data_IF_177638049459
#
_entry.id   IF_177638049459
#
_cell.length_a   1.000
_cell.length_b   1.000
_cell.length_c   1.000
_cell.angle_alpha   90.00
_cell.angle_beta   90.00
_cell.angle_gamma   90.00
#
_symmetry.space_group_name_H-M   'P 1'
#
loop_
_entity.id
_entity.type
_entity.pdbx_description
1 polymer ?
#
# COMPACT_ATOMS: atom_id res chain seq x y z
N UNK A 1 -0.06 -2.30 57.83
CA UNK A 1 0.36 -1.15 57.67
C UNK A 1 0.23 -0.30 56.53
N UNK A 2 -0.60 0.70 56.71
CA UNK A 2 -1.24 1.95 55.76
C UNK A 2 -1.16 3.01 56.62
N UNK A 3 -0.62 4.14 55.74
CA UNK A 3 -0.06 5.53 56.58
C UNK A 3 -0.81 6.68 55.11
N UNK A 4 -1.52 6.90 54.97
CA UNK A 4 -1.84 8.40 54.43
C UNK A 4 -2.26 9.30 55.37
N UNK A 5 -1.24 10.61 55.40
CA UNK A 5 -2.15 11.91 56.21
C UNK A 5 -2.11 12.97 55.49
N UNK A 6 -3.15 13.41 56.18
CA UNK A 6 -4.11 14.37 55.39
C UNK A 6 -3.59 16.27 55.50
N UNK A 7 -4.07 16.71 54.91
CA UNK A 7 -4.19 18.58 54.51
C UNK A 7 -4.38 18.93 56.03
N UNK A 8 -3.59 20.57 56.51
CA UNK A 8 -4.16 21.65 56.71
C UNK A 8 -4.44 22.48 56.04
N UNK A 9 -5.67 23.63 56.05
CA UNK A 9 -5.51 24.17 55.75
C UNK A 9 -5.49 25.55 56.94
N UNK A 10 -5.74 26.89 56.40
CA UNK A 10 -5.98 28.06 57.52
C UNK A 10 -6.44 29.53 56.84
N UNK A 11 -7.96 29.86 56.88
CA UNK A 11 -8.56 30.89 56.97
C UNK A 11 -7.87 32.04 57.67
N UNK A 12 -8.48 33.13 56.55
CA UNK A 12 -8.47 34.78 57.12
C UNK A 12 -9.00 35.80 56.28
N UNK A 13 -9.79 36.39 56.99
CA UNK A 13 -11.02 37.14 55.99
C UNK A 13 -10.84 39.00 56.41
N UNK A 14 -10.55 39.70 54.96
CA UNK A 14 -11.68 40.70 54.85
C UNK A 14 -11.96 42.20 55.34
N UNK A 15 -11.87 43.05 54.79
CA UNK A 15 -12.96 44.71 55.30
C UNK A 15 -11.77 45.54 54.87
N UNK A 16 -12.18 47.19 53.85
CA UNK A 16 -12.89 47.50 53.71
C UNK A 16 -13.04 48.42 52.93
N UNK A 17 -13.37 49.19 52.06
CA UNK A 17 -14.41 50.47 51.45
C UNK A 17 -13.54 51.71 51.53
N UNK A 18 -13.95 52.67 49.72
CA UNK A 18 -14.74 53.29 49.42
C UNK A 18 -14.35 54.08 48.05
N UNK A 19 -15.18 55.22 47.81
CA UNK A 19 -15.60 55.35 46.65
C UNK A 19 -15.52 56.31 45.92
N UNK A 20 -15.61 56.75 44.47
CA UNK A 20 -16.06 57.67 43.92
C UNK A 20 -15.00 59.23 43.40
N UNK A 21 -14.72 60.10 42.97
CA UNK A 21 -15.10 60.59 41.52
C UNK A 21 -14.27 61.24 40.62
N UNK A 22 -14.24 60.99 38.99
CA UNK A 22 -14.27 61.85 38.00
C UNK A 22 -13.39 62.94 37.94
N UNK A 23 -12.72 63.71 36.68
CA UNK A 23 -12.22 64.73 35.77
C UNK A 23 -11.20 64.74 35.69
N UNK A 24 -10.28 65.61 34.39
CA UNK A 24 -10.43 65.05 33.05
C UNK A 24 -9.47 66.22 32.93
N UNK A 25 -8.85 65.22 31.54
CA UNK A 25 -7.88 66.51 30.56
C UNK A 25 -6.49 66.01 30.50
N UNK A 26 -5.82 65.71 29.60
CA UNK A 26 -5.60 66.10 28.03
C UNK A 26 -4.13 65.45 28.15
N UNK A 27 -4.42 64.34 26.83
CA UNK A 27 -2.97 64.57 25.37
C UNK A 27 -1.90 64.07 26.20
N UNK A 28 -1.12 62.72 25.51
CA UNK A 28 0.07 63.22 24.48
C UNK A 28 0.29 61.28 24.07
N UNK A 29 -0.13 61.23 22.76
CA UNK A 29 1.00 60.55 21.51
C UNK A 29 1.96 59.53 22.36
N UNK A 30 1.84 58.31 21.53
CA UNK A 30 2.43 57.77 20.73
C UNK A 30 2.20 56.29 20.55
N UNK A 31 1.99 55.36 19.70
CA UNK A 31 1.81 53.57 20.00
C UNK A 31 3.54 53.01 19.38
N UNK A 32 3.64 52.09 20.49
CA UNK A 32 5.26 51.44 20.51
C UNK A 32 4.39 50.41 19.30
N UNK A 33 5.25 50.31 18.22
CA UNK A 33 5.43 49.69 16.79
C UNK A 33 4.97 48.48 17.56
N UNK A 34 3.72 48.02 17.75
CA UNK A 34 3.59 46.40 17.68
C UNK A 34 4.04 45.63 16.27
N UNK A 35 5.21 45.38 16.32
CA UNK A 35 5.06 44.44 14.87
C UNK A 35 4.25 43.35 14.99
N UNK A 36 3.62 43.80 14.21
CA UNK A 36 2.48 42.47 14.08
C UNK A 36 3.33 41.52 13.01
N UNK A 37 3.62 40.37 13.41
CA UNK A 37 3.96 39.31 12.47
C UNK A 37 2.74 39.00 11.73
N UNK A 38 2.60 39.46 10.59
CA UNK A 38 1.43 39.01 9.65
C UNK A 38 1.48 37.42 9.68
N UNK A 39 0.76 36.99 10.13
CA UNK A 39 0.83 35.77 10.49
C UNK A 39 -0.53 34.98 9.39
N UNK A 40 -0.72 35.98 8.46
CA UNK A 40 -1.25 35.11 7.10
C UNK A 40 0.15 35.15 5.80
N UNK A 41 1.47 34.53 6.46
CA UNK A 41 1.89 34.22 5.09
C UNK A 41 1.75 32.60 5.31
N UNK A 42 0.10 32.19 5.07
CA UNK A 42 0.34 31.19 4.57
C UNK A 42 0.82 30.74 2.73
N UNK A 43 2.11 30.89 2.37
CA UNK A 43 2.56 30.76 1.52
C UNK A 43 1.55 30.12 0.05
N UNK A 44 1.38 30.32 -0.89
CA UNK A 44 0.78 29.66 -2.19
C UNK A 44 1.65 27.55 -2.18
N UNK A 45 2.82 27.88 -1.90
CA UNK A 45 3.67 26.72 -2.18
C UNK A 45 3.21 26.12 -0.69
N UNK A 46 3.01 26.72 0.22
CA UNK A 46 2.59 25.42 1.51
C UNK A 46 1.17 25.06 1.00
N UNK A 47 0.47 25.27 0.20
CA UNK A 47 -0.92 24.44 0.10
C UNK A 47 -0.69 23.70 -1.46
N UNK A 48 0.89 24.21 -2.16
CA UNK A 48 1.28 23.16 -2.72
C UNK A 48 1.86 21.92 -2.70
N UNK A 49 2.58 21.93 -1.46
CA UNK A 49 3.19 20.60 -0.37
C UNK A 49 2.42 20.51 0.02
N UNK A 50 1.01 20.66 0.28
CA UNK A 50 -0.42 19.68 0.81
C UNK A 50 -0.68 18.84 -0.19
N UNK A 51 -1.03 19.62 -1.56
CA UNK A 51 -1.48 19.30 -2.72
C UNK A 51 -0.61 17.81 -2.97
N UNK A 52 0.59 17.99 -2.96
CA UNK A 52 1.72 16.74 -3.22
C UNK A 52 1.35 16.15 -2.35
N UNK A 53 1.81 16.22 -1.06
CA UNK A 53 1.36 15.08 0.11
C UNK A 53 -0.21 14.41 -0.63
N UNK A 54 -0.98 14.34 -0.37
CA UNK A 54 -2.18 13.85 -0.84
C UNK A 54 -2.20 13.11 -1.83
N UNK A 55 -1.59 13.78 -2.98
CA UNK A 55 -1.46 12.69 -3.54
C UNK A 55 -0.63 11.70 -4.15
N UNK A 56 0.54 11.86 -3.31
CA UNK A 56 1.57 10.91 -3.13
C UNK A 56 0.86 9.61 -2.02
N UNK A 57 -0.17 10.04 -1.19
CA UNK A 57 -0.75 9.18 0.04
C UNK A 57 -1.70 8.35 -1.02
N UNK A 58 -2.54 8.92 -2.23
CA UNK A 58 -3.08 8.56 -2.98
C UNK A 58 -2.61 7.33 -3.89
N UNK A 59 -1.30 7.55 -4.32
CA UNK A 59 -0.68 6.98 -4.93
C UNK A 59 -0.03 5.76 -3.96
N UNK A 60 0.36 5.93 -2.89
CA UNK A 60 0.51 4.68 -2.19
C UNK A 60 -0.73 3.66 -1.59
N UNK A 61 -2.02 4.18 -1.85
CA UNK A 61 -3.36 3.34 -1.79
C UNK A 61 -2.96 2.46 -3.22
N UNK A 62 -2.83 3.16 -4.22
CA UNK A 62 -3.14 2.20 -4.95
C UNK A 62 -2.02 1.10 -5.81
N UNK A 63 -0.51 1.25 -4.79
CA UNK A 63 -0.04 0.22 -4.60
C UNK A 63 -0.21 -0.59 -3.68
N UNK A 64 -1.16 -0.31 -2.67
CA UNK A 64 -1.30 -1.26 -1.40
C UNK A 64 -2.41 -2.60 -1.87
N UNK A 65 -1.75 -3.96 -1.08
CA UNK A 65 -3.00 -4.69 -1.50
C UNK A 65 -3.87 -4.81 -0.61
N UNK A 66 -5.30 -5.24 -1.28
CA UNK A 66 -6.13 -4.78 -0.60
C UNK A 66 -6.62 -6.42 0.69
N UNK A 67 -5.57 -7.16 0.19
CA UNK A 67 -5.87 -8.58 1.20
C UNK A 67 -5.43 -8.21 2.40
N UNK A 68 -3.80 -8.09 2.43
CA UNK A 68 -2.82 -7.66 3.36
C UNK A 68 -2.38 -6.42 4.00
N UNK A 69 -2.57 -5.55 3.60
CA UNK A 69 -3.18 -4.01 3.93
C UNK A 69 -1.90 -3.36 3.38
N UNK A 70 -0.78 -4.13 3.06
CA UNK A 70 0.94 -3.73 2.72
C UNK A 70 1.27 -3.40 1.60
N UNK A 71 2.26 -2.84 1.25
CA UNK A 71 2.76 -2.63 0.25
C UNK A 71 2.59 -3.98 -1.32
N UNK A 72 2.18 -3.78 -2.06
CA UNK A 72 2.17 -5.17 -2.75
C UNK A 72 3.47 -5.77 -3.68
N UNK A 73 4.08 -6.54 -2.92
CA UNK A 73 5.28 -7.20 -2.83
C UNK A 73 4.67 -8.48 -3.93
N UNK A 74 5.78 -8.54 -4.80
CA UNK A 74 5.79 -9.68 -6.22
C UNK A 74 4.27 -9.27 -6.61
N UNK A 75 3.73 -8.23 -7.31
CA UNK A 75 2.55 -8.26 -7.61
C UNK A 75 1.85 -8.86 -8.76
N UNK A 76 0.71 -9.82 -8.81
CA UNK A 76 0.41 -10.29 -9.55
C UNK A 76 -1.46 -9.61 -9.90
N UNK A 77 -1.58 -9.49 -11.33
CA UNK A 77 -2.35 -9.05 -11.93
C UNK A 77 -3.55 -10.29 -12.38
N UNK A 78 -4.34 -9.83 -11.97
CA UNK A 78 -5.53 -10.39 -12.70
C UNK A 78 -6.02 -10.29 -13.76
N UNK A 79 -6.82 -11.13 -14.94
CA UNK A 79 -7.56 -10.77 -16.32
C UNK A 79 -8.69 -9.99 -16.03
N UNK A 80 -9.00 -9.24 -15.37
CA UNK A 80 -10.01 -8.14 -14.21
C UNK A 80 -8.89 -6.81 -14.21
N UNK A 81 -7.79 -6.69 -14.21
CA UNK A 81 -7.06 -5.81 -13.91
C UNK A 81 -6.86 -5.43 -12.21
N UNK A 82 -7.22 -6.18 -11.30
CA UNK A 82 -7.27 -6.28 -9.82
C UNK A 82 -5.81 -7.04 -9.26
N UNK A 83 -4.88 -6.43 -8.63
CA UNK A 83 -3.25 -6.54 -8.70
C UNK A 83 -3.57 -6.98 -6.88
N UNK A 84 -3.17 -8.14 -6.34
CA UNK A 84 -2.39 -8.39 -5.30
C UNK A 84 -1.11 -8.87 -4.86
N UNK A 85 -0.93 -9.39 -3.89
CA UNK A 85 0.40 -10.21 -3.97
C UNK A 85 0.69 -11.55 -4.38
N UNK A 86 1.37 -12.23 -4.75
CA UNK A 86 1.38 -13.68 -5.09
C UNK A 86 0.75 -14.59 -3.78
N UNK A 87 1.78 -14.21 -2.68
CA UNK A 87 1.18 -15.23 -1.81
C UNK A 87 -0.56 -15.38 -1.15
N UNK A 88 -1.14 -13.78 -1.24
CA UNK A 88 -2.39 -13.48 -1.09
C UNK A 88 -3.38 -13.74 -1.93
N UNK A 89 -3.36 -13.64 -3.15
CA UNK A 89 -4.14 -14.24 -4.08
C UNK A 89 -3.57 -16.14 -3.85
N UNK A 90 -3.00 -16.30 -3.99
CA UNK A 90 -2.24 -17.90 -3.84
C UNK A 90 -3.57 -18.36 -2.94
N UNK A 91 -3.37 -17.87 -1.60
CA UNK A 91 -4.13 -18.59 -0.32
C UNK A 91 -5.60 -17.82 -0.87
N UNK A 92 -5.94 -17.20 -1.30
CA UNK A 92 -7.33 -16.73 -1.70
C UNK A 92 -8.06 -17.79 -2.47
N UNK A 93 -7.72 -18.34 -3.59
CA UNK A 93 -7.77 -19.53 -4.50
C UNK A 93 -8.17 -20.44 -3.49
N UNK A 94 -7.49 -21.13 -2.82
CA UNK A 94 -7.56 -21.85 -1.40
C UNK A 94 -6.26 -22.94 -2.20
N UNK A 95 -6.56 -24.26 -1.37
CA UNK A 95 -5.58 -25.77 -1.70
C UNK A 95 -7.21 -26.93 -2.43
N UNK A 96 -7.98 -26.91 -2.14
CA UNK A 96 -8.65 -27.53 -2.25
C UNK A 96 -9.71 -27.25 -3.51
N UNK A 97 -10.26 -27.87 -4.07
CA UNK A 97 -10.60 -28.27 -5.44
C UNK A 97 -12.01 -28.81 -4.99
N UNK A 98 -11.96 -29.63 -3.42
CA UNK A 98 -13.12 -29.71 -2.97
C UNK A 98 -14.11 -29.00 -2.31
N UNK A 99 -13.79 -28.17 -1.76
CA UNK A 99 -14.68 -27.32 -1.15
C UNK A 99 -14.00 -26.17 -2.38
N UNK A 100 -15.63 -26.37 -3.27
CA UNK A 100 -15.69 -25.39 -4.47
C UNK A 100 -15.64 -23.86 -4.43
N UNK A 101 -15.01 -23.30 -3.58
CA UNK A 101 -14.76 -21.61 -3.56
C UNK A 101 -14.38 -21.39 -4.84
N UNK A 102 -15.73 -21.20 -5.64
CA UNK A 102 -14.75 -20.80 -7.07
C UNK A 102 -13.63 -19.62 -6.71
N UNK A 103 -12.81 -19.68 -7.69
CA UNK A 103 -11.78 -18.88 -8.16
C UNK A 103 -11.82 -17.51 -8.74
N UNK A 104 -11.97 -16.68 -7.78
CA UNK A 104 -13.05 -15.17 -7.77
C UNK A 104 -11.51 -14.16 -7.47
N UNK A 105 -12.02 -13.07 -8.25
CA UNK A 105 -11.39 -11.87 -7.88
C UNK A 105 -12.17 -11.15 -6.35
N UNK A 106 -11.16 -10.99 -5.76
CA UNK A 106 -11.62 -10.33 -4.37
C UNK A 106 -12.45 -8.98 -4.29
N UNK A 107 -12.15 -8.42 -5.07
CA UNK A 107 -12.53 -7.18 -5.28
C UNK A 107 -13.89 -7.13 -5.87
N UNK A 108 -13.90 -7.82 -7.32
CA UNK A 108 -14.93 -7.64 -7.86
C UNK A 108 -15.81 -9.27 -8.55
N UNK A 109 -15.27 -9.94 -7.86
CA UNK A 109 -15.84 -11.25 -7.79
C UNK A 109 -15.49 -11.95 -9.56
N UNK A 110 -15.03 -11.36 -10.47
CA UNK A 110 -14.66 -12.00 -11.65
C UNK A 110 -13.72 -13.17 -11.38
N UNK A 111 -14.46 -14.20 -12.36
CA UNK A 111 -14.17 -15.79 -12.23
C UNK A 111 -12.52 -15.48 -12.73
N UNK A 112 -11.53 -16.37 -12.12
CA UNK A 112 -9.89 -15.93 -12.69
C UNK A 112 -9.85 -17.51 -13.49
N UNK A 113 -10.08 -17.48 -14.66
CA UNK A 113 -9.65 -18.44 -15.58
C UNK A 113 -8.13 -18.50 -16.03
N UNK A 114 -7.47 -17.85 -16.03
CA UNK A 114 -5.85 -17.70 -16.58
C UNK A 114 -4.90 -17.58 -15.75
N UNK A 115 -4.07 -17.94 -15.23
CA UNK A 115 -2.78 -17.63 -14.44
C UNK A 115 -2.98 -15.91 -14.52
N UNK A 116 -2.19 -15.48 -12.88
CA UNK A 116 -2.14 -14.25 -13.35
C UNK A 116 -1.18 -13.76 -13.91
N UNK A 117 -0.47 -12.99 -13.83
CA UNK A 117 0.45 -12.13 -14.67
C UNK A 117 1.37 -11.29 -13.61
N UNK A 118 2.65 -11.47 -13.75
CA UNK A 118 3.59 -10.44 -13.03
C UNK A 118 3.56 -8.82 -13.30
N UNK A 119 3.03 -7.66 -12.28
CA UNK A 119 3.13 -6.31 -12.97
C UNK A 119 4.19 -5.84 -12.35
N UNK A 120 5.57 -5.47 -13.40
CA UNK A 120 6.46 -5.10 -13.25
C UNK A 120 6.45 -3.66 -12.35
N UNK A 121 5.68 -3.39 -13.36
CA UNK A 121 5.72 -1.72 -13.18
C UNK A 121 5.58 -1.60 -11.49
N UNK A 122 3.95 -2.16 -11.05
CA UNK A 122 4.08 -1.88 -10.25
C UNK A 122 4.75 -2.20 -8.93
N UNK A 123 6.11 -3.34 -9.56
CA UNK A 123 6.50 -3.69 -8.22
C UNK A 123 8.01 -2.63 -8.30
N UNK A 124 8.42 -1.94 -9.26
CA UNK A 124 9.28 -0.73 -9.59
C UNK A 124 8.31 0.54 -8.98
N UNK A 125 7.27 0.92 -8.88
CA UNK A 125 6.68 1.35 -7.78
C UNK A 125 7.03 1.54 -6.70
N UNK A 126 6.65 0.44 -5.81
CA UNK A 126 6.91 -0.03 -4.61
C UNK A 126 8.31 -0.09 -4.15
N UNK A 127 9.02 -0.04 -5.05
CA UNK A 127 10.36 0.19 -4.43
C UNK A 127 10.81 1.86 -4.29
N UNK A 128 9.93 2.31 -5.13
CA UNK A 128 10.25 3.85 -5.12
C UNK A 128 9.90 4.74 -3.47
N UNK A 129 8.55 3.77 -3.13
CA UNK A 129 7.90 4.05 -2.15
C UNK A 129 8.80 3.54 -0.99
N UNK A 130 9.08 2.24 -1.13
CA UNK A 130 10.06 1.34 0.00
C UNK A 130 10.99 2.20 0.36
N UNK A 131 12.04 3.12 -0.53
CA UNK A 131 13.22 3.76 -0.24
C UNK A 131 13.04 4.58 0.22
N UNK A 132 11.98 5.57 0.36
CA UNK A 132 11.69 6.79 0.89
C UNK A 132 10.72 6.66 2.19
N UNK A 133 11.95 7.23 3.24
CA UNK A 133 11.40 6.69 4.66
C UNK A 133 10.53 8.19 5.00
N UNK A 134 10.51 9.73 4.35
CA UNK A 134 10.13 10.48 4.45
C UNK A 134 8.22 10.33 3.64
N UNK A 135 8.19 9.25 3.21
CA UNK A 135 6.61 8.36 2.18
C UNK A 135 6.17 7.67 3.06
N UNK A 136 6.91 6.57 4.64
CA UNK A 136 6.27 5.59 5.41
C UNK A 136 5.38 6.04 6.38
N UNK A 137 4.68 5.63 6.68
CA UNK A 137 3.97 5.79 7.98
C UNK A 137 4.68 5.39 9.34
N UNK A 138 3.80 6.22 10.15
CA UNK A 138 4.65 6.32 11.45
C UNK A 138 4.51 4.86 11.86
N UNK A 139 5.86 4.15 12.51
CA UNK A 139 6.02 2.91 13.02
C UNK A 139 6.41 1.85 11.97
N UNK A 140 6.45 2.06 10.38
CA UNK A 140 6.85 1.48 9.91
C UNK A 140 8.42 1.85 8.95
N UNK A 141 9.55 0.48 9.14
CA UNK A 141 11.02 1.14 8.16
C UNK A 141 11.00 0.71 6.39
N UNK A 142 12.17 1.67 6.19
CA UNK A 142 12.75 0.92 4.52
C UNK A 142 12.71 -0.49 4.85
N UNK A 143 13.66 -1.37 5.77
CA UNK A 143 14.64 -2.19 6.16
C UNK A 143 13.45 -3.79 6.09
N UNK A 144 12.16 -3.35 6.70
CA UNK A 144 10.95 -4.35 6.67
C UNK A 144 10.20 -4.57 5.50
N UNK A 145 10.36 -3.43 4.71
CA UNK A 145 9.70 -3.25 3.48
C UNK A 145 10.29 -4.52 2.33
N UNK A 146 11.76 -4.06 2.90
CA UNK A 146 12.71 -4.73 1.78
C UNK A 146 12.64 -6.58 2.82
N UNK A 147 12.52 -6.62 3.11
CA UNK A 147 12.52 -7.80 3.83
C UNK A 147 11.46 -8.78 3.52
N UNK A 148 10.62 -7.76 3.49
CA UNK A 148 8.84 -8.53 3.36
C UNK A 148 8.86 -8.27 2.08
N UNK A 149 9.45 -7.84 1.13
CA UNK A 149 9.48 -7.92 -0.54
C UNK A 149 10.68 -9.40 -0.83
N UNK A 150 11.86 -9.69 -0.09
CA UNK A 150 12.52 -10.80 -0.26
C UNK A 150 11.82 -11.67 -0.34
N UNK A 151 10.94 -11.94 1.14
CA UNK A 151 10.53 -13.38 1.44
C UNK A 151 9.20 -13.28 0.83
N UNK A 152 8.93 -12.41 0.00
CA UNK A 152 7.64 -12.73 -0.87
C UNK A 152 8.31 -13.51 -1.64
N UNK A 153 9.55 -12.37 -2.95
CA UNK A 153 10.19 -12.72 -3.84
C UNK A 153 10.73 -14.62 -3.81
N UNK A 154 10.97 -14.84 -2.70
CA UNK A 154 11.48 -16.14 -2.16
C UNK A 154 10.26 -17.13 -2.03
N UNK A 155 9.21 -17.10 -2.39
CA UNK A 155 7.65 -17.75 -1.87
C UNK A 155 7.59 -18.06 -3.87
N UNK A 156 7.74 -16.21 -4.62
CA UNK A 156 7.49 -16.92 -6.03
C UNK A 156 8.57 -17.51 -6.65
N UNK A 157 10.13 -17.50 -6.21
CA UNK A 157 11.10 -18.48 -6.67
C UNK A 157 10.79 -20.06 -6.29
N UNK A 158 10.66 -20.39 -4.89
CA UNK A 158 10.33 -21.71 -4.83
C UNK A 158 9.33 -22.16 -5.75
N UNK A 159 8.10 -21.55 -5.39
CA UNK A 159 7.15 -22.23 -6.27
C UNK A 159 7.32 -22.48 -8.21
N UNK A 160 8.14 -21.21 -8.16
CA UNK A 160 8.02 -21.49 -9.71
C UNK A 160 9.20 -22.49 -10.22
N UNK A 161 10.53 -22.42 -9.06
CA UNK A 161 11.42 -23.83 -9.42
C UNK A 161 10.75 -25.35 -8.70
N UNK A 162 9.13 -25.33 -8.32
CA UNK A 162 8.95 -26.52 -8.31
C UNK A 162 8.69 -27.56 -9.44
N UNK A 163 9.11 -28.66 -9.44
CA UNK A 163 9.17 -29.39 -11.00
C UNK A 163 8.01 -30.51 -10.76
N UNK A 164 7.33 -30.69 -9.72
CA UNK A 164 6.28 -31.54 -9.17
C UNK A 164 5.19 -31.61 -10.29
N UNK A 165 4.93 -32.48 -11.02
CA UNK A 165 4.26 -33.22 -12.48
C UNK A 165 2.45 -32.74 -11.44
N UNK A 166 2.06 -33.01 -10.76
CA UNK A 166 0.45 -32.20 -10.21
C UNK A 166 0.62 -30.56 -9.99
N UNK A 167 1.52 -30.65 -8.91
CA UNK A 167 1.53 -29.07 -8.18
C UNK A 167 2.83 -28.56 -8.27
N UNK A 168 3.84 -28.77 -9.22
CA UNK A 168 4.73 -27.88 -9.48
C UNK A 168 4.51 -26.35 -10.25
N UNK A 169 5.45 -25.75 -10.29
CA UNK A 169 5.50 -24.38 -11.48
C UNK A 169 4.26 -22.95 -10.20
N UNK A 170 4.54 -22.48 -11.28
CA UNK A 170 3.94 -20.90 -10.76
C UNK A 170 1.66 -21.73 -10.24
N UNK A 171 1.53 -20.71 -8.98
CA UNK A 171 0.37 -21.26 -8.29
C UNK A 171 0.12 -22.52 -7.76
N UNK A 172 1.46 -23.38 -7.37
CA UNK A 172 1.11 -24.84 -7.65
C UNK A 172 0.35 -25.51 -8.52
N UNK A 173 0.85 -25.28 -9.50
CA UNK A 173 0.13 -25.91 -11.02
C UNK A 173 -1.38 -25.60 -10.96
N UNK A 174 -2.35 -24.95 -10.38
CA UNK A 174 -3.94 -24.30 -10.50
C UNK A 174 -4.36 -24.22 -11.90
N UNK A 175 -3.22 -23.54 -12.59
CA UNK A 175 -3.20 -22.85 -14.09
C UNK A 175 -2.95 -24.09 -15.20
N UNK A 176 -2.05 -24.94 -14.88
CA UNK A 176 -2.18 -26.40 -15.01
C UNK A 176 -3.31 -26.91 -16.19
N UNK A 177 -3.17 -26.85 -17.36
CA UNK A 177 -4.52 -27.41 -18.49
C UNK A 177 -4.00 -28.62 -18.33
N UNK A 178 -5.25 -28.81 -17.60
CA UNK A 178 -5.29 -30.76 -17.32
C UNK A 178 -5.41 -31.23 -18.79
N UNK A 179 -4.43 -31.86 -19.37
CA UNK A 179 -4.49 -32.40 -20.41
C UNK A 179 -3.40 -33.04 -21.35
N UNK A 180 -3.13 -34.01 -21.36
CA UNK A 180 -1.73 -35.10 -22.15
C UNK A 180 -2.71 -33.56 -23.59
N UNK A 181 -1.16 -33.21 -23.53
CA UNK A 181 -0.22 -32.16 -25.05
C UNK A 181 -1.05 -33.33 -25.84
N UNK A 182 -2.12 -33.12 -27.08
CA UNK A 182 -2.51 -33.15 -28.26
C UNK A 182 -1.40 -32.35 -28.63
N UNK A 183 -0.50 -33.16 -29.28
CA UNK A 183 0.49 -32.17 -29.71
C UNK A 183 0.45 -30.92 -30.43
N UNK A 184 0.19 -29.63 -29.70
CA UNK A 184 -0.20 -28.75 -30.46
C UNK A 184 1.20 -28.31 -31.23
N UNK A 185 0.43 -28.61 -32.76
CA UNK A 185 1.24 -28.32 -34.07
C UNK A 185 1.36 -26.80 -33.83
N UNK A 186 2.36 -26.87 -33.12
CA UNK A 186 3.08 -24.86 -33.74
C UNK A 186 2.81 -24.54 -35.20
N UNK A 187 1.81 -23.65 -35.09
CA UNK A 187 1.48 -23.08 -36.41
C UNK A 187 2.88 -21.98 -36.53
N UNK A 188 4.14 -22.37 -37.82
CA UNK A 188 4.95 -21.52 -38.01
C UNK A 188 4.35 -20.01 -39.03
N UNK A 189 4.59 -19.09 -38.32
CA UNK A 189 4.19 -17.88 -39.18
C UNK A 189 5.17 -18.16 -40.13
N UNK A 190 4.80 -17.42 -41.24
CA UNK A 190 5.59 -17.37 -42.45
C UNK A 190 6.35 -16.25 -42.73
N UNK A 191 5.77 -14.75 -42.04
CA UNK A 191 6.60 -13.66 -41.62
C UNK A 191 7.57 -13.59 -41.46
N UNK A 192 8.09 -14.24 -40.33
CA UNK A 192 9.27 -14.61 -39.56
C UNK A 192 9.71 -15.77 -39.62
N UNK A 193 9.06 -16.77 -39.63
CA UNK A 193 9.37 -18.12 -39.29
C UNK A 193 9.21 -18.55 -37.90
N UNK A 194 8.86 -17.83 -37.05
CA UNK A 194 8.89 -18.30 -35.60
C UNK A 194 7.61 -19.43 -35.45
N UNK A 195 7.71 -19.93 -34.41
CA UNK A 195 7.07 -21.13 -33.90
C UNK A 195 5.89 -20.79 -33.40
N UNK A 196 4.61 -20.33 -33.32
CA UNK A 196 3.62 -20.02 -32.20
C UNK A 196 2.73 -20.79 -31.56
N UNK A 197 2.01 -20.54 -30.75
CA UNK A 197 0.84 -21.40 -30.09
C UNK A 197 -0.44 -20.95 -31.12
N UNK A 198 -1.15 -22.10 -31.68
CA UNK A 198 -2.45 -21.90 -32.56
C UNK A 198 -3.34 -21.18 -31.32
N UNK A 199 -3.52 -21.12 -30.18
CA UNK A 199 -3.85 -20.53 -29.34
C UNK A 199 -3.75 -19.50 -28.39
N UNK A 200 -2.74 -18.70 -28.24
CA UNK A 200 -2.66 -17.47 -27.54
C UNK A 200 -1.16 -16.59 -28.63
N UNK A 201 -0.95 -17.36 -29.86
CA UNK A 201 0.14 -16.84 -30.87
C UNK A 201 1.06 -16.56 -30.12
N UNK A 202 1.51 -16.72 -28.81
CA UNK A 202 3.35 -16.67 -28.37
C UNK A 202 4.16 -17.63 -28.83
N UNK A 203 5.10 -17.29 -28.43
CA UNK A 203 6.40 -17.96 -29.28
C UNK A 203 6.69 -18.98 -28.67
N UNK A 204 6.95 -20.24 -28.66
CA UNK A 204 7.33 -21.32 -28.39
C UNK A 204 8.97 -21.66 -28.16
N UNK A 205 9.39 -21.83 -27.33
CA UNK A 205 10.58 -21.61 -27.36
C UNK A 205 10.98 -23.22 -27.05
N UNK A 206 11.74 -23.90 -28.25
CA UNK A 206 12.30 -25.09 -28.20
C UNK A 206 13.38 -25.36 -27.36
N UNK A 207 13.20 -26.02 -25.99
CA UNK A 207 14.58 -26.37 -25.38
C UNK A 207 15.44 -27.76 -26.28
#
# INVERSE_FOLDING_TARGET
MPGEDRLHANDGASRKRRKMDRDHHSATNTPADAIVLSSDAHCEHEKSLRTLQTDLEAMRQLITCKICLKFLYEPYALTCGHTYCYSCIMNWMGKDQAQQKKKTCPDCRTIIREQPAPSYLIKEMVLIFSNRVELLPDGETSEEHHAMAREEAEIVAKDKADTDEETGGLFQGRFKRGGRLNPVLAIRDVSDNVFRCPNCAFEIQRN
#
